data_IF_247436082254
#
_entry.id   IF_247436082254
#
_cell.length_a   1.000
_cell.length_b   1.000
_cell.length_c   1.000
_cell.angle_alpha   90.00
_cell.angle_beta   90.00
_cell.angle_gamma   90.00
#
_symmetry.space_group_name_H-M   'P 1'
#
loop_
_entity.id
_entity.type
_entity.pdbx_description
1 polymer ?
#
# COMPACT_ATOMS: atom_id res chain seq x y z
N UNK A 1 -9.43 -16.64 29.96
CA UNK A 1 -8.28 -15.45 29.99
C UNK A 1 -7.59 -15.21 29.01
N UNK A 2 -8.04 -14.26 28.44
CA UNK A 2 -7.48 -13.01 26.92
C UNK A 2 -6.27 -13.16 27.06
N UNK A 3 -5.48 -13.79 27.00
CA UNK A 3 -3.93 -13.74 27.14
C UNK A 3 -3.77 -12.36 25.64
N UNK A 4 -3.63 -11.64 26.18
CA UNK A 4 -2.94 -10.29 25.61
C UNK A 4 -1.69 -10.65 24.49
N UNK A 5 -1.75 -10.84 23.46
CA UNK A 5 -1.07 -11.20 22.78
C UNK A 5 0.12 -10.10 22.58
N UNK A 6 0.33 -9.12 23.66
CA UNK A 6 0.68 -7.96 22.89
C UNK A 6 2.20 -7.84 23.09
N UNK A 7 3.13 -8.73 22.61
CA UNK A 7 4.36 -9.17 23.26
C UNK A 7 5.12 -9.11 21.74
N UNK A 8 4.65 -9.36 21.13
CA UNK A 8 5.18 -8.86 19.47
C UNK A 8 5.34 -7.77 19.05
N UNK A 9 6.93 -7.27 18.21
CA UNK A 9 7.09 -6.09 17.71
C UNK A 9 6.27 -5.84 17.25
N UNK A 10 5.97 -4.57 16.62
CA UNK A 10 5.04 -4.48 15.38
C UNK A 10 6.31 -3.73 14.19
N UNK A 11 6.30 -3.39 13.45
CA UNK A 11 7.09 -2.80 12.25
C UNK A 11 6.14 -1.96 11.23
N UNK A 12 6.44 -1.06 11.32
CA UNK A 12 5.82 -0.06 9.94
C UNK A 12 6.47 -0.24 8.85
N UNK A 13 6.16 -1.17 8.00
CA UNK A 13 6.37 -0.95 6.33
C UNK A 13 6.12 -0.13 5.40
N UNK A 14 6.65 0.67 4.87
CA UNK A 14 6.22 1.56 3.45
C UNK A 14 6.68 0.89 2.71
N UNK A 15 6.35 1.54 1.41
CA UNK A 15 6.73 1.23 -0.14
C UNK A 15 6.98 1.98 -1.05
N UNK A 16 8.39 2.69 -0.59
CA UNK A 16 9.50 2.88 -1.38
C UNK A 16 9.18 4.70 -1.48
N UNK A 17 8.52 5.28 -0.86
CA UNK A 17 7.67 6.80 -1.37
C UNK A 17 9.35 7.17 -0.93
N UNK A 18 9.14 8.26 -1.88
CA UNK A 18 10.22 9.39 -1.59
C UNK A 18 10.16 10.39 -0.85
N UNK A 19 10.61 10.79 0.26
CA UNK A 19 10.65 11.98 0.90
C UNK A 19 9.98 13.30 0.47
N UNK A 20 8.89 13.73 0.92
CA UNK A 20 8.35 14.53 0.68
C UNK A 20 7.92 15.48 1.88
N UNK A 21 7.95 16.91 1.62
CA UNK A 21 7.20 17.36 3.18
C UNK A 21 5.73 17.26 3.35
N UNK A 22 4.93 16.60 2.71
CA UNK A 22 3.79 16.20 2.43
C UNK A 22 2.92 14.65 1.86
N UNK A 23 1.93 13.99 2.59
CA UNK A 23 1.73 12.85 2.03
C UNK A 23 2.22 11.94 2.82
N UNK A 24 2.01 10.31 2.61
CA UNK A 24 2.31 9.47 3.71
C UNK A 24 4.15 8.98 3.99
N UNK A 25 5.13 9.72 3.25
CA UNK A 25 6.43 9.73 3.17
C UNK A 25 6.88 10.75 4.50
N UNK A 26 6.23 11.96 4.70
CA UNK A 26 6.09 12.78 5.94
C UNK A 26 5.68 12.32 7.23
N UNK A 27 4.28 11.26 7.18
CA UNK A 27 3.69 10.76 7.91
C UNK A 27 4.39 9.50 8.63
N UNK A 28 5.09 8.62 8.21
CA UNK A 28 5.29 7.22 8.57
C UNK A 28 6.60 7.73 9.60
N UNK A 29 7.01 8.72 9.29
CA UNK A 29 8.13 7.88 10.04
C UNK A 29 7.66 8.86 11.72
N UNK A 30 6.65 9.82 11.86
CA UNK A 30 6.00 9.96 13.50
C UNK A 30 5.45 8.50 13.75
N UNK A 31 5.09 7.91 13.06
CA UNK A 31 3.95 6.46 13.39
C UNK A 31 5.01 5.49 13.34
N UNK A 32 6.26 5.65 13.10
CA UNK A 32 7.05 4.30 13.09
C UNK A 32 7.67 4.88 14.69
N UNK A 33 8.05 5.87 14.83
CA UNK A 33 8.00 6.63 16.37
C UNK A 33 7.12 5.56 17.25
N UNK A 34 6.03 5.88 17.11
CA UNK A 34 5.17 5.59 18.27
C UNK A 34 4.66 4.12 18.50
N UNK A 35 5.17 3.42 17.02
CA UNK A 35 4.59 1.72 17.44
C UNK A 35 5.51 1.06 16.51
N UNK A 36 6.91 1.43 16.58
CA UNK A 36 7.76 0.10 16.20
C UNK A 36 9.39 0.68 16.97
N UNK A 37 9.42 1.98 18.09
CA UNK A 37 10.70 2.31 18.57
C UNK A 37 11.42 3.19 17.32
N UNK A 38 10.93 3.44 16.44
CA UNK A 38 11.42 4.54 15.12
C UNK A 38 11.75 3.08 14.29
N UNK A 39 11.90 1.66 14.02
CA UNK A 39 12.45 0.81 13.48
C UNK A 39 11.19 1.05 11.96
N UNK A 40 11.89 1.00 10.87
CA UNK A 40 11.17 0.78 10.14
C UNK A 40 11.46 -0.56 9.03
N UNK A 41 9.97 -1.19 8.55
CA UNK A 41 10.61 -2.02 7.17
C UNK A 41 10.22 -0.89 5.77
N UNK A 42 10.92 -1.50 4.67
CA UNK A 42 11.04 -1.23 3.43
C UNK A 42 10.91 -2.19 2.52
N UNK A 43 9.55 -1.95 1.67
CA UNK A 43 9.72 -2.93 0.33
C UNK A 43 9.66 -2.24 -0.55
N UNK A 44 10.02 -2.23 -1.89
CA UNK A 44 11.13 -1.25 -3.06
C UNK A 44 10.47 -2.50 -4.55
N UNK A 45 10.43 -1.49 -5.41
CA UNK A 45 10.62 -2.36 -6.23
C UNK A 45 11.82 -2.57 -7.12
N UNK A 46 11.93 -3.53 -7.83
CA UNK A 46 13.22 -3.94 -8.04
C UNK A 46 13.50 -3.21 -9.43
N UNK A 47 14.98 -2.71 -9.46
CA UNK A 47 15.54 -1.95 -9.87
C UNK A 47 15.56 -1.81 -11.58
N UNK A 48 14.84 -3.40 -12.17
CA UNK A 48 14.85 -3.86 -13.35
C UNK A 48 13.45 -3.08 -13.75
N UNK A 49 12.53 -3.00 -12.93
CA UNK A 49 11.01 -2.30 -12.92
C UNK A 49 11.25 -1.02 -13.12
N UNK A 50 11.93 -0.53 -11.97
CA UNK A 50 11.61 1.21 -11.82
C UNK A 50 13.14 1.91 -10.99
N UNK A 51 14.37 1.42 -11.80
CA UNK A 51 15.32 1.98 -11.17
C UNK A 51 15.58 3.46 -9.69
N UNK A 52 14.56 4.36 -10.59
CA UNK A 52 14.52 5.29 -9.15
C UNK A 52 13.40 4.89 -8.24
N UNK A 53 12.68 4.17 -7.78
CA UNK A 53 11.72 3.81 -7.31
C UNK A 53 12.34 3.58 -5.59
N UNK A 54 13.58 2.35 -5.69
CA UNK A 54 14.73 1.84 -4.86
C UNK A 54 15.95 2.54 -4.94
N UNK A 55 15.97 3.57 -5.60
CA UNK A 55 16.96 4.78 -5.26
C UNK A 55 17.04 6.01 -4.49
N UNK A 56 15.60 6.53 -4.68
CA UNK A 56 14.86 7.42 -4.77
C UNK A 56 14.12 7.37 -2.69
N UNK A 57 13.66 5.90 -2.63
CA UNK A 57 13.42 5.66 -0.91
C UNK A 57 13.95 5.88 -0.05
N UNK A 58 13.45 6.73 0.81
CA UNK A 58 13.54 6.36 2.15
C UNK A 58 14.21 5.65 3.41
N UNK A 59 15.53 5.52 3.19
CA UNK A 59 16.26 4.94 4.34
C UNK A 59 16.28 5.40 5.48
N UNK A 60 15.85 5.92 5.97
CA UNK A 60 16.01 6.47 7.25
C UNK A 60 15.12 5.43 8.50
N UNK A 61 15.76 4.87 9.29
CA UNK A 61 15.53 3.84 10.17
C UNK A 61 14.92 2.61 9.79
N UNK A 62 15.55 2.39 8.59
CA UNK A 62 14.72 1.36 7.83
C UNK A 62 15.76 -0.10 8.57
N UNK A 63 15.18 -0.85 9.20
CA UNK A 63 16.02 -2.24 9.80
C UNK A 63 15.82 -3.48 8.79
N UNK A 64 14.60 -3.27 7.94
CA UNK A 64 14.73 -4.43 7.13
C UNK A 64 14.06 -4.20 5.62
N UNK A 65 15.08 -4.60 5.11
CA UNK A 65 14.63 -3.77 3.32
C UNK A 65 14.34 -5.32 2.41
N UNK A 66 13.55 -5.40 1.83
CA UNK A 66 12.80 -6.71 1.04
C UNK A 66 11.99 -6.10 -0.31
N UNK A 67 12.81 -6.51 -1.76
CA UNK A 67 12.27 -6.24 -2.74
C UNK A 67 10.87 -7.22 -3.31
N UNK A 68 10.39 -5.98 -3.91
CA UNK A 68 8.81 -6.78 -4.96
C UNK A 68 9.09 -7.97 -5.18
N UNK A 69 9.91 -8.38 -6.06
CA UNK A 69 10.31 -9.81 -6.54
C UNK A 69 10.81 -10.62 -4.95
N UNK A 70 11.01 -10.77 -4.53
CA UNK A 70 10.91 -11.50 -2.99
C UNK A 70 9.62 -12.13 -2.43
N UNK A 71 9.34 -11.00 -1.67
CA UNK A 71 7.70 -11.04 -1.56
C UNK A 71 6.91 -12.01 -2.59
N UNK A 72 7.52 -11.69 -3.76
CA UNK A 72 6.21 -12.32 -4.89
C UNK A 72 7.12 -13.68 -5.01
N UNK A 73 8.11 -14.00 -4.85
CA UNK A 73 8.54 -15.63 -4.79
C UNK A 73 8.04 -16.24 -3.61
N UNK A 74 7.77 -15.31 -2.49
CA UNK A 74 6.87 -16.30 -1.42
C UNK A 74 6.19 -16.36 -1.19
N UNK A 75 4.60 -15.51 -2.61
CA UNK A 75 3.44 -15.77 -3.11
C UNK A 75 3.35 -17.04 -4.12
N UNK A 76 4.34 -17.19 -5.11
CA UNK A 76 4.41 -18.03 -6.08
C UNK A 76 4.70 -19.35 -5.20
N UNK A 77 5.52 -19.59 -4.58
CA UNK A 77 5.67 -20.89 -3.65
C UNK A 77 4.84 -21.13 -3.43
N UNK A 78 3.64 -20.79 -2.71
CA UNK A 78 2.36 -21.16 -2.62
C UNK A 78 1.69 -21.36 -3.46
N UNK A 79 1.27 -20.57 -4.19
CA UNK A 79 0.15 -20.48 -5.36
C UNK A 79 1.20 -19.89 -6.32
N UNK A 80 1.56 -20.96 -7.58
CA UNK A 80 2.57 -20.40 -8.78
C UNK A 80 1.68 -19.40 -9.52
N UNK A 81 0.18 -19.88 -9.81
CA UNK A 81 -0.93 -18.87 -10.56
C UNK A 81 -1.09 -17.11 -10.21
N UNK A 82 -0.50 -17.73 -8.72
CA UNK A 82 -0.77 -16.29 -7.77
C UNK A 82 -0.56 -15.25 -8.82
N UNK A 83 1.01 -14.49 -9.36
CA UNK A 83 0.87 -13.28 -10.10
C UNK A 83 -0.34 -13.66 -11.29
N UNK A 84 -0.04 -14.34 -11.85
CA UNK A 84 -1.26 -14.03 -13.15
C UNK A 84 -2.74 -13.78 -12.73
N UNK A 85 -2.98 -14.16 -11.50
CA UNK A 85 -4.28 -13.95 -10.73
C UNK A 85 -4.43 -12.69 -10.53
N UNK A 86 -3.38 -12.13 -10.34
CA UNK A 86 -3.03 -10.94 -9.44
C UNK A 86 -3.22 -9.59 -10.68
N UNK A 87 -2.57 -10.43 -11.43
CA UNK A 87 -2.46 -8.90 -13.05
C UNK A 87 -3.31 -9.17 -13.53
N UNK A 88 -4.33 -10.39 -13.30
CA UNK A 88 -5.82 -10.16 -14.14
C UNK A 88 -7.05 -9.26 -13.23
N UNK A 89 -6.92 -9.19 -11.97
CA UNK A 89 -7.42 -8.70 -11.07
C UNK A 89 -7.05 -7.15 -11.13
N UNK A 90 -5.84 -6.48 -11.15
CA UNK A 90 -5.55 -5.03 -11.51
C UNK A 90 -5.89 -4.98 -12.73
N UNK A 91 -5.42 -5.24 -13.72
CA UNK A 91 -6.10 -5.25 -15.11
C UNK A 91 -7.45 -4.58 -15.50
N UNK A 92 -8.32 -5.55 -14.87
CA UNK A 92 -9.99 -5.57 -14.62
C UNK A 92 -10.36 -4.31 -13.66
N UNK A 93 -9.73 -4.43 -12.72
CA UNK A 93 -9.89 -3.05 -12.02
C UNK A 93 -9.35 -1.78 -12.79
N UNK A 94 -8.32 -1.70 -13.52
CA UNK A 94 -8.07 -0.48 -14.37
C UNK A 94 -8.99 -0.31 -15.87
N UNK A 95 -9.96 -1.37 -15.65
CA UNK A 95 -10.74 -1.20 -17.09
C UNK A 95 -11.71 -0.37 -16.66
N UNK A 96 -12.27 -0.89 -15.44
CA UNK A 96 -13.30 -0.51 -14.35
C UNK A 96 -13.44 1.20 -14.18
N UNK A 97 -12.44 1.28 -13.59
CA UNK A 97 -11.91 2.61 -13.42
C UNK A 97 -11.94 3.93 -14.84
N UNK A 98 -11.00 2.99 -15.73
CA UNK A 98 -11.16 3.80 -16.74
C UNK A 98 -12.57 4.22 -17.67
N UNK A 99 -13.11 3.12 -17.27
CA UNK A 99 -14.86 3.11 -17.78
C UNK A 99 -15.62 4.54 -17.17
N UNK A 100 -15.39 4.33 -15.60
CA UNK A 100 -15.98 5.38 -14.34
C UNK A 100 -15.37 6.78 -15.00
N UNK A 101 -13.94 6.79 -15.53
CA UNK A 101 -13.25 7.88 -15.81
C UNK A 101 -13.70 8.56 -17.35
N UNK A 102 -13.94 8.08 -18.39
CA UNK A 102 -14.63 8.25 -19.34
C UNK A 102 -15.50 8.45 -19.38
N UNK A 103 -16.94 7.73 -18.56
CA UNK A 103 -18.04 8.77 -18.40
C UNK A 103 -18.40 10.50 -17.35
N UNK A 104 -17.08 10.61 -16.53
CA UNK A 104 -16.45 11.45 -16.10
C UNK A 104 -16.11 12.63 -17.29
N UNK A 105 -15.82 12.27 -18.19
CA UNK A 105 -14.76 13.08 -19.26
C UNK A 105 -13.86 13.40 -18.76
N UNK A 106 -12.74 12.01 -17.61
CA UNK A 106 -11.46 12.16 -17.55
C UNK A 106 -10.69 11.29 -18.48
N UNK A 107 -9.70 11.84 -19.09
CA UNK A 107 -8.52 10.71 -19.27
C UNK A 107 -8.33 9.13 -18.88
N UNK A 108 -7.85 8.24 -19.04
CA UNK A 108 -7.43 7.54 -18.61
C UNK A 108 -6.40 7.04 -17.36
N UNK A 109 -6.37 6.55 -16.44
CA UNK A 109 -5.14 6.51 -15.64
C UNK A 109 -3.89 6.39 -16.16
N UNK A 110 -3.03 6.78 -15.38
CA UNK A 110 -1.29 6.32 -15.72
C UNK A 110 -1.07 5.14 -15.76
N UNK A 111 -0.25 4.62 -16.75
CA UNK A 111 0.24 3.17 -17.06
C UNK A 111 1.24 3.18 -15.68
N UNK A 112 2.01 3.61 -14.68
CA UNK A 112 2.28 3.26 -13.35
C UNK A 112 1.40 2.72 -12.31
N UNK A 113 -0.32 2.84 -12.80
CA UNK A 113 -1.23 2.61 -11.72
C UNK A 113 -1.13 0.90 -11.61
N UNK A 114 0.12 0.29 -12.75
CA UNK A 114 -0.79 -1.29 -12.72
C UNK A 114 0.75 -1.57 -11.78
N UNK A 115 1.80 -0.72 -12.08
CA UNK A 115 3.07 -0.90 -10.98
C UNK A 115 2.67 -1.04 -9.93
N UNK A 116 2.19 0.17 -9.61
CA UNK A 116 2.06 0.34 -7.67
C UNK A 116 1.28 -0.18 -7.58
N UNK A 117 0.20 -0.82 -7.98
CA UNK A 117 -1.26 -1.61 -7.68
C UNK A 117 -0.61 -2.87 -7.53
N UNK A 118 0.22 -3.60 -8.06
CA UNK A 118 1.34 -4.71 -7.98
C UNK A 118 2.03 -4.68 -6.99
N UNK A 119 2.74 -3.73 -6.90
CA UNK A 119 3.25 -3.65 -5.35
C UNK A 119 2.54 -3.44 -4.00
N UNK A 120 1.77 -2.87 -3.73
CA UNK A 120 0.70 -2.47 -3.04
C UNK A 120 0.25 -3.90 -2.68
N UNK A 121 -0.07 -5.03 -3.29
CA UNK A 121 -0.74 -6.22 -2.96
C UNK A 121 -0.07 -7.09 -2.33
N UNK A 122 0.94 -7.35 -3.53
CA UNK A 122 2.10 -8.15 -3.69
C UNK A 122 2.85 -7.92 -1.88
N UNK A 123 3.04 -6.89 -1.84
CA UNK A 123 3.48 -6.22 0.25
C UNK A 123 2.13 -6.74 0.91
N UNK A 124 1.17 -6.26 0.43
CA UNK A 124 0.25 -6.67 1.83
C UNK A 124 0.70 -8.34 1.91
N UNK A 125 -0.28 -9.12 0.86
CA UNK A 125 0.06 -10.25 0.90
C UNK A 125 1.12 -11.37 1.08
N UNK A 126 2.30 -11.23 1.06
CA UNK A 126 3.72 -11.74 1.30
C UNK A 126 4.30 -11.40 2.35
N UNK A 127 4.03 -9.92 3.36
CA UNK A 127 4.16 -9.70 4.29
C UNK A 127 3.31 -10.48 5.49
N UNK A 128 1.66 -10.99 4.76
CA UNK A 128 0.94 -11.28 5.87
C UNK A 128 1.04 -12.88 5.62
N UNK A 129 1.51 -13.86 4.76
CA UNK A 129 2.35 -15.18 4.56
C UNK A 129 3.17 -15.45 5.28
N UNK A 130 4.62 -14.22 5.46
CA UNK A 130 5.40 -14.67 5.92
C UNK A 130 5.01 -14.33 7.82
N UNK A 131 3.79 -13.37 7.98
CA UNK A 131 4.27 -12.96 9.58
C UNK A 131 2.84 -13.27 9.97
N UNK A 132 1.99 -14.28 9.41
CA UNK A 132 0.32 -14.93 9.55
C UNK A 132 -0.36 -14.18 10.11
N UNK A 133 -0.17 -12.74 10.21
CA UNK A 133 -0.95 -11.25 10.60
C UNK A 133 -0.91 -10.15 9.99
N UNK A 134 -1.39 -8.98 9.64
CA UNK A 134 -1.17 -7.75 9.31
C UNK A 134 -2.08 -6.91 9.45
N UNK A 135 -1.74 -5.63 10.15
CA UNK A 135 -2.33 -4.58 9.68
C UNK A 135 -2.51 -3.62 9.00
N UNK A 136 -3.29 -2.92 7.88
CA UNK A 136 -3.78 -2.17 7.07
C UNK A 136 -4.25 -0.83 7.58
N UNK A 137 -3.49 0.08 7.52
CA UNK A 137 -3.88 1.02 8.01
C UNK A 137 -4.14 2.24 6.75
N UNK A 138 -5.32 2.73 6.22
CA UNK A 138 -5.51 3.95 5.17
C UNK A 138 -5.82 5.50 5.79
N UNK A 139 -5.03 6.08 5.52
CA UNK A 139 -4.73 7.81 6.28
C UNK A 139 -5.71 8.68 5.76
N UNK A 140 -6.99 7.90 4.93
CA UNK A 140 -8.01 8.59 4.39
C UNK A 140 -9.46 7.44 4.91
N UNK A 141 -10.55 7.99 5.59
CA UNK A 141 -11.81 7.22 5.75
C UNK A 141 -12.68 7.69 4.43
N UNK A 142 -12.64 8.19 3.81
CA UNK A 142 -12.82 8.00 2.29
C UNK A 142 -11.70 7.74 0.76
N UNK A 143 -11.63 6.27 0.19
CA UNK A 143 -10.86 6.09 -0.87
C UNK A 143 -11.32 6.44 -1.84
N UNK A 144 -10.68 7.40 -2.96
CA UNK A 144 -11.21 7.97 -4.23
C UNK A 144 -10.84 7.21 -4.93
N UNK A 145 -12.08 6.47 -5.94
CA UNK A 145 -12.30 5.19 -6.63
C UNK A 145 -10.94 5.39 -8.37
N UNK A 146 -10.80 6.26 -8.46
CA UNK A 146 -9.88 6.42 -9.88
C UNK A 146 -8.32 7.00 -8.99
N UNK A 147 -8.16 6.30 -7.59
CA UNK A 147 -6.41 6.15 -7.11
C UNK A 147 -6.01 5.39 -6.69
N UNK A 148 -4.73 4.86 -6.59
CA UNK A 148 -3.56 3.60 -6.71
C UNK A 148 -4.10 2.93 -5.39
N UNK A 149 -4.61 3.91 -3.90
CA UNK A 149 -5.03 2.90 -3.06
C UNK A 149 -6.33 2.07 -2.97
N UNK A 150 -7.09 2.63 -4.52
CA UNK A 150 -8.66 1.77 -4.28
C UNK A 150 -8.31 -0.02 -4.77
N UNK A 151 -6.95 0.07 -5.20
CA UNK A 151 -6.76 -1.70 -5.47
C UNK A 151 -6.49 -2.43 -4.40
N UNK A 152 -7.07 -1.58 -3.07
CA UNK A 152 -6.88 -2.41 -1.87
C UNK A 152 -8.47 -3.49 -2.18
N UNK A 153 -9.64 -3.13 -2.52
CA UNK A 153 -10.43 -4.04 -3.25
C UNK A 153 -9.77 -5.10 -3.78
N UNK A 154 -8.95 -5.16 -4.74
CA UNK A 154 -8.32 -6.26 -5.55
C UNK A 154 -7.68 -7.47 -4.41
N UNK A 155 -7.09 -6.76 -3.48
CA UNK A 155 -6.69 -7.82 -2.48
C UNK A 155 -7.71 -8.70 -1.84
N UNK A 156 -8.83 -7.61 -1.30
CA UNK A 156 -10.04 -8.10 -0.49
C UNK A 156 -10.87 -9.31 -1.76
N UNK A 157 -10.77 -8.82 -2.64
CA UNK A 157 -12.06 -10.10 -3.98
C UNK A 157 -10.58 -10.91 -4.30
N UNK A 158 -10.07 -11.24 -3.97
CA UNK A 158 -8.74 -12.10 -3.90
C UNK A 158 -8.65 -12.93 -3.14
N UNK A 159 -9.03 -12.64 -1.52
CA UNK A 159 -8.69 -13.20 -0.36
C UNK A 159 -7.53 -13.07 0.30
N UNK A 160 -6.96 -12.22 -0.34
CA UNK A 160 -5.06 -12.31 0.02
C UNK A 160 -5.51 -11.64 1.35
N UNK A 161 -6.43 -11.09 2.02
CA UNK A 161 -6.35 -10.21 3.20
C UNK A 161 -7.76 -9.93 3.74
N UNK A 162 -8.49 -9.80 4.90
CA UNK A 162 -9.72 -9.98 5.22
C UNK A 162 -10.14 -8.25 5.61
N UNK A 163 -11.28 -7.75 5.50
CA UNK A 163 -11.82 -6.35 6.33
C UNK A 163 -11.19 -6.53 7.66
N UNK A 164 -10.89 -7.29 8.44
CA UNK A 164 -10.66 -6.98 9.87
C UNK A 164 -9.02 -6.84 9.95
N UNK A 165 -8.41 -6.97 8.87
CA UNK A 165 -6.93 -6.82 8.72
C UNK A 165 -7.42 -5.03 8.54
N UNK A 166 -8.25 -4.34 8.03
CA UNK A 166 -7.92 -2.85 7.76
C UNK A 166 -8.37 -2.50 9.12
N UNK A 167 -7.90 -1.30 9.12
CA UNK A 167 -8.32 0.16 10.51
C UNK A 167 -8.02 1.00 9.50
N UNK A 168 -10.28 1.54 9.59
CA UNK A 168 -10.33 2.62 9.22
C UNK A 168 -9.51 3.90 9.99
N UNK A 169 -9.22 4.76 9.27
CA UNK A 169 -9.15 6.34 10.25
C UNK A 169 -11.02 6.99 10.46
N UNK A 170 -10.55 6.84 11.93
CA UNK A 170 -12.24 7.13 12.17
C UNK A 170 -12.05 8.86 12.37
N UNK A 171 -12.14 9.59 11.98
CA UNK A 171 -12.39 11.40 11.70
C UNK A 171 -12.99 11.47 13.51
N UNK A 172 -12.88 11.35 14.75
CA UNK A 172 -12.92 11.71 15.46
C UNK A 172 -11.87 12.39 16.10
N UNK A 173 -11.53 13.59 15.92
CA UNK A 173 -10.63 14.88 16.21
C UNK A 173 -10.60 15.69 14.81
N UNK A 174 -11.04 16.39 14.04
CA UNK A 174 -11.17 17.58 13.60
C UNK A 174 -12.01 17.72 12.35
N UNK A 175 -13.16 18.70 12.43
CA UNK A 175 -13.51 19.77 11.45
C UNK A 175 -12.80 20.44 10.91
N UNK A 176 -11.78 20.09 10.10
CA UNK A 176 -11.49 20.67 9.26
C UNK A 176 -11.53 20.19 7.61
N UNK A 177 -12.33 20.63 7.36
CA UNK A 177 -12.86 19.97 5.40
C UNK A 177 -11.22 20.62 5.12
N UNK A 178 -10.50 19.19 4.25
CA UNK A 178 -9.35 19.46 3.39
C UNK A 178 -9.80 19.65 2.49
N UNK A 179 -9.66 21.45 2.16
CA UNK A 179 -9.97 21.65 0.82
C UNK A 179 -9.02 20.88 0.00
N UNK A 180 -9.71 20.06 -0.99
CA UNK A 180 -8.37 19.49 -2.09
C UNK A 180 -8.26 20.52 -3.27
N UNK A 181 -8.87 21.42 -3.45
CA UNK A 181 -9.11 22.53 -4.40
C UNK A 181 -7.55 23.83 -3.79
N UNK A 182 -7.48 23.75 -2.83
CA UNK A 182 -6.08 24.11 -2.60
C UNK A 182 -5.40 23.58 -1.94
N UNK A 183 -4.93 22.38 -2.78
CA UNK A 183 -3.63 21.07 -2.62
C UNK A 183 -3.53 20.83 -3.97
N UNK A 184 -3.91 21.15 -5.19
CA UNK A 184 -3.76 21.03 -6.71
C UNK A 184 -4.01 22.18 -7.19
N UNK A 185 -3.04 23.20 -7.74
CA UNK A 185 -3.06 24.21 -8.76
C UNK A 185 -2.81 23.51 -9.93
N UNK A 186 -2.46 22.43 -10.45
CA UNK A 186 -2.69 22.03 -11.77
C UNK A 186 -3.68 21.49 -12.60
#
# INVERSE_FOLDING_TARGET
SLSNNNSKPFLVVTQGDPLAPKGISAITPLVAESLSNNNRGLVCLDESIEPSHSRDADRTNVVLEVHYSQLLQVLQNEDKMFPNRLETAVDKHIFEQNEGRAKAGKPPVKSYFKTYAMLQEVTKAGLKALCGDITIAHTSSEINPFSVTSFYEVGLDLGLYDATNMVAYSAVVAEETLDFGTIDPR
#
